data_IF_421130832338
#
_entry.id   IF_421130832338
#
_cell.length_a   1.000
_cell.length_b   1.000
_cell.length_c   1.000
_cell.angle_alpha   90.00
_cell.angle_beta   90.00
_cell.angle_gamma   90.00
#
_symmetry.space_group_name_H-M   'P 1'
#
loop_
_entity.id
_entity.type
_entity.pdbx_description
1 polymer ?
#
# COMPACT_ATOMS: atom_id res chain seq x y z
N UNK A 1 38.65 -9.68 -24.17
CA UNK A 1 38.92 -9.17 -22.99
C UNK A 1 39.16 -7.87 -22.56
N UNK A 2 38.80 -6.26 -21.81
CA UNK A 2 38.34 -6.83 -20.60
C UNK A 2 37.20 -5.98 -19.99
N UNK A 3 37.11 -6.46 -18.64
CA UNK A 3 36.52 -5.26 -17.62
C UNK A 3 35.12 -5.04 -17.87
N UNK A 4 34.27 -6.66 -16.88
CA UNK A 4 32.88 -6.44 -16.14
C UNK A 4 33.65 -4.99 -15.09
N UNK A 5 32.27 -4.00 -15.03
CA UNK A 5 32.69 -3.54 -13.35
C UNK A 5 32.17 -3.62 -12.50
N UNK A 6 33.09 -4.58 -11.41
CA UNK A 6 32.34 -5.03 -10.14
C UNK A 6 31.56 -3.84 -9.18
N UNK A 7 30.76 -3.70 -9.74
CA UNK A 7 29.14 -3.08 -8.52
C UNK A 7 29.69 -3.68 -7.11
N UNK A 8 30.68 -3.28 -6.64
CA UNK A 8 30.60 -3.40 -5.33
C UNK A 8 29.01 -2.75 -4.64
N UNK A 9 28.68 -3.89 -4.27
CA UNK A 9 27.36 -4.04 -3.65
C UNK A 9 27.27 -2.94 -1.91
N UNK A 10 27.00 -1.68 -2.50
CA UNK A 10 27.08 -0.89 -1.09
C UNK A 10 25.67 -1.12 -0.98
N UNK A 11 25.64 -2.20 -0.40
CA UNK A 11 24.17 -2.31 0.88
C UNK A 11 23.76 -0.69 1.85
N UNK A 12 23.66 -0.19 0.86
CA UNK A 12 23.17 0.98 1.97
C UNK A 12 22.04 0.36 2.75
N UNK A 13 22.19 0.86 3.97
CA UNK A 13 21.61 0.50 4.95
C UNK A 13 20.60 1.78 4.72
N UNK A 14 19.90 1.98 4.20
CA UNK A 14 18.61 3.47 4.04
C UNK A 14 18.27 3.24 5.27
N UNK A 15 18.69 4.06 6.05
CA UNK A 15 17.96 4.47 7.08
C UNK A 15 16.25 4.70 7.33
N UNK A 16 15.45 3.68 6.59
CA UNK A 16 13.69 4.03 6.47
C UNK A 16 13.07 4.78 7.73
N UNK A 17 13.14 6.32 7.41
CA UNK A 17 12.40 6.83 7.95
C UNK A 17 10.68 6.93 8.11
N UNK A 18 9.99 5.64 8.48
CA UNK A 18 8.96 5.63 8.19
C UNK A 18 8.57 4.80 9.15
N UNK A 19 8.39 5.26 10.72
CA UNK A 19 8.21 4.44 11.79
C UNK A 19 6.83 3.83 11.84
N UNK A 20 5.61 4.72 10.91
CA UNK A 20 4.67 3.93 11.09
C UNK A 20 3.96 3.12 9.71
N UNK A 21 4.44 3.45 8.72
CA UNK A 21 3.52 2.73 7.67
C UNK A 21 4.30 1.00 7.28
N UNK A 22 5.45 1.32 8.13
CA UNK A 22 6.65 0.24 7.70
C UNK A 22 6.34 -0.79 8.68
N UNK A 23 6.48 -0.38 9.57
CA UNK A 23 6.65 -1.60 11.22
C UNK A 23 5.44 -2.16 11.22
N UNK A 24 4.21 -1.43 11.62
CA UNK A 24 3.06 -2.31 11.08
C UNK A 24 2.94 -3.23 10.06
N UNK A 25 3.39 -3.29 8.68
CA UNK A 25 3.57 -4.43 7.65
C UNK A 25 4.56 -5.26 7.94
N UNK A 26 6.14 -5.24 8.68
CA UNK A 26 6.66 -6.16 9.10
C UNK A 26 6.06 -7.17 10.37
N UNK A 27 5.87 -6.34 11.57
CA UNK A 27 5.04 -6.83 12.90
C UNK A 27 3.66 -7.54 12.08
N UNK A 28 3.33 -7.68 11.17
CA UNK A 28 1.81 -8.73 10.09
C UNK A 28 2.58 -10.24 10.06
N UNK A 29 3.88 -9.39 9.14
CA UNK A 29 4.25 -10.55 8.30
C UNK A 29 4.71 -11.26 9.15
N UNK A 30 5.36 -11.17 10.65
CA UNK A 30 6.04 -12.47 11.50
C UNK A 30 5.19 -13.30 12.51
N UNK A 31 3.71 -12.27 12.33
CA UNK A 31 2.59 -12.86 13.22
C UNK A 31 2.58 -14.05 11.96
N UNK A 32 2.25 -13.41 10.87
CA UNK A 32 1.24 -14.17 10.00
C UNK A 32 2.24 -15.68 9.56
N UNK A 33 3.57 -15.70 9.85
CA UNK A 33 4.62 -16.40 9.66
C UNK A 33 4.71 -17.79 11.35
N UNK A 34 4.53 -16.80 12.46
CA UNK A 34 4.10 -17.83 13.72
C UNK A 34 2.90 -18.70 13.30
N UNK A 35 1.97 -18.01 13.14
CA UNK A 35 0.40 -19.03 12.90
C UNK A 35 0.59 -19.55 11.83
N UNK A 36 1.29 -19.71 11.24
CA UNK A 36 1.52 -20.89 10.06
C UNK A 36 2.29 -21.75 10.67
N UNK A 37 2.98 -21.73 11.59
CA UNK A 37 3.99 -23.06 12.59
C UNK A 37 3.13 -23.55 13.17
N UNK A 38 2.03 -23.99 13.55
CA UNK A 38 1.46 -24.66 14.91
C UNK A 38 0.08 -25.61 14.72
N UNK A 39 0.97 -26.71 13.38
CA UNK A 39 0.16 -28.01 13.29
C UNK A 39 0.09 -28.45 14.59
N UNK A 40 -1.32 -29.22 14.80
CA UNK A 40 -1.67 -29.79 16.29
C UNK A 40 -3.24 -29.99 16.71
N UNK A 41 -3.67 -28.81 15.97
CA UNK A 41 -5.26 -29.03 17.14
C UNK A 41 -6.30 -28.58 15.81
N UNK A 42 -7.46 -29.98 15.67
CA UNK A 42 -8.48 -30.33 15.47
C UNK A 42 -9.44 -29.05 14.73
N UNK A 43 -9.66 -28.83 13.47
CA UNK A 43 -9.40 -28.03 12.19
C UNK A 43 -11.03 -28.39 12.13
N UNK A 44 -12.15 -28.52 12.98
CA UNK A 44 -13.44 -28.32 13.49
C UNK A 44 -14.09 -26.92 13.57
N UNK A 45 -12.96 -26.18 13.58
CA UNK A 45 -13.93 -25.01 13.60
C UNK A 45 -14.22 -24.52 11.94
N UNK A 46 -15.12 -24.93 12.04
CA UNK A 46 -15.90 -23.82 10.70
C UNK A 46 -16.56 -22.79 11.23
N UNK A 47 -16.16 -21.67 10.56
CA UNK A 47 -16.81 -20.61 11.03
C UNK A 47 -17.75 -20.25 10.30
N UNK A 48 -18.68 -20.44 11.21
CA UNK A 48 -20.12 -20.42 11.11
C UNK A 48 -20.33 -18.81 10.45
N UNK A 49 -21.17 -19.18 9.21
CA UNK A 49 -21.29 -17.77 8.17
C UNK A 49 -22.48 -17.28 8.50
N UNK A 50 -22.41 -16.70 9.79
CA UNK A 50 -23.52 -16.01 11.03
C UNK A 50 -22.90 -15.15 11.87
N UNK A 51 -21.61 -15.33 11.89
CA UNK A 51 -20.51 -13.53 12.28
C UNK A 51 -21.01 -13.30 10.67
N UNK A 52 -21.58 -12.19 10.64
CA UNK A 52 -21.44 -11.02 9.48
C UNK A 52 -20.09 -10.88 9.28
N UNK A 53 -19.52 -11.65 8.47
CA UNK A 53 -17.94 -10.85 8.22
C UNK A 53 -18.37 -9.73 7.54
N UNK A 54 -17.95 -8.25 8.16
CA UNK A 54 -18.66 -7.27 7.97
C UNK A 54 -18.09 -7.01 6.55
N UNK A 55 -18.60 -7.33 5.64
CA UNK A 55 -18.57 -6.74 4.15
C UNK A 55 -19.00 -5.45 4.20
N UNK A 56 -18.05 -4.21 4.49
CA UNK A 56 -18.06 -2.59 4.31
C UNK A 56 -18.34 -3.25 2.59
N UNK A 57 -19.91 -2.40 2.50
CA UNK A 57 -20.03 -2.18 1.22
C UNK A 57 -19.10 -1.91 0.10
N UNK A 58 -19.14 -2.62 -1.07
CA UNK A 58 -18.08 -2.37 -1.78
C UNK A 58 -18.51 -1.32 -2.49
N UNK A 59 -17.80 -0.45 -2.32
CA UNK A 59 -17.83 0.85 -2.67
C UNK A 59 -16.94 1.15 -3.71
N UNK A 60 -17.49 1.12 -5.49
CA UNK A 60 -16.86 1.44 -7.02
C UNK A 60 -15.98 2.68 -6.98
N UNK A 61 -16.44 3.72 -6.39
CA UNK A 61 -15.63 4.64 -6.29
C UNK A 61 -14.30 4.68 -5.69
N UNK A 62 -14.59 4.30 -4.04
CA UNK A 62 -13.41 4.07 -3.96
C UNK A 62 -12.21 3.25 -4.90
N UNK A 63 -12.48 1.73 -5.20
CA UNK A 63 -11.76 1.02 -6.29
C UNK A 63 -11.20 1.67 -6.85
N UNK A 64 -12.28 2.71 -7.63
CA UNK A 64 -12.05 3.62 -8.90
C UNK A 64 -10.59 4.33 -8.49
N UNK A 65 -11.06 5.03 -7.83
CA UNK A 65 -9.44 5.99 -6.65
C UNK A 65 -8.29 4.88 -6.83
N UNK A 66 -8.41 3.76 -6.10
CA UNK A 66 -6.69 2.99 -6.42
C UNK A 66 -6.58 2.62 -7.58
N UNK A 67 -7.41 2.28 -8.44
CA UNK A 67 -7.18 1.83 -9.74
C UNK A 67 -6.42 3.41 -10.68
N UNK A 68 -6.50 4.51 -10.30
CA UNK A 68 -5.53 5.04 -10.69
C UNK A 68 -4.15 5.25 -9.94
N UNK A 69 -3.75 5.15 -8.72
CA UNK A 69 -2.76 5.43 -8.19
C UNK A 69 -1.92 3.88 -8.73
N UNK A 70 -2.51 2.83 -9.31
CA UNK A 70 -1.97 1.80 -9.48
C UNK A 70 -1.61 1.95 -11.05
N UNK A 71 -2.16 2.98 -12.14
CA UNK A 71 -1.63 3.71 -13.22
C UNK A 71 -0.22 4.29 -13.10
N UNK A 72 -0.79 5.17 -11.79
CA UNK A 72 0.88 5.77 -11.37
C UNK A 72 1.57 4.99 -11.20
N UNK A 73 2.06 3.96 -10.72
CA UNK A 73 3.15 3.07 -11.07
C UNK A 73 3.77 3.16 -12.26
N UNK A 74 2.96 3.15 -13.27
CA UNK A 74 3.49 2.70 -14.79
C UNK A 74 4.74 4.32 -14.77
N UNK A 75 4.51 5.39 -14.20
CA UNK A 75 4.65 7.01 -14.46
C UNK A 75 6.84 6.45 -14.49
N UNK A 76 7.38 7.51 -14.97
CA UNK A 76 9.29 7.17 -14.46
C UNK A 76 8.94 7.35 -12.83
N UNK A 77 10.69 7.30 -12.71
CA UNK A 77 10.51 7.77 -11.63
C UNK A 77 10.67 9.35 -10.98
N UNK A 78 11.17 10.33 -12.08
CA UNK A 78 11.06 11.52 -11.52
C UNK A 78 9.46 12.18 -11.48
N UNK A 79 8.68 11.58 -12.38
CA UNK A 79 7.61 11.96 -12.26
C UNK A 79 6.43 11.59 -10.94
N UNK A 80 6.85 10.23 -10.71
CA UNK A 80 5.98 9.65 -9.58
C UNK A 80 6.43 10.55 -8.03
N UNK A 81 7.54 11.18 -8.39
CA UNK A 81 8.71 11.47 -7.10
C UNK A 81 8.11 13.29 -6.88
N UNK A 82 7.84 13.84 -7.94
CA UNK A 82 7.13 14.91 -8.19
C UNK A 82 5.69 15.13 -8.00
N UNK A 83 4.90 13.92 -8.35
CA UNK A 83 3.51 13.80 -8.40
C UNK A 83 2.79 14.79 -9.52
N UNK A 84 3.39 14.18 -10.95
CA UNK A 84 3.43 15.49 -12.14
C UNK A 84 3.30 14.15 -13.11
N UNK A 85 2.40 13.45 -13.53
CA UNK A 85 2.04 12.17 -14.10
C UNK A 85 0.60 13.07 -14.84
N UNK A 86 0.30 14.16 -15.08
CA UNK A 86 -0.56 14.58 -16.06
C UNK A 86 -2.03 14.36 -15.02
N UNK A 87 -3.49 14.30 -15.49
CA UNK A 87 -4.34 14.34 -15.26
C UNK A 87 -4.40 12.95 -14.21
N UNK A 88 -3.38 12.26 -14.30
CA UNK A 88 -3.96 10.75 -13.26
C UNK A 88 -3.44 11.24 -11.51
N UNK A 89 -2.54 11.90 -11.95
CA UNK A 89 -1.75 12.73 -10.68
C UNK A 89 -2.87 13.86 -10.12
N UNK A 90 -3.79 14.31 -11.22
CA UNK A 90 -4.67 15.56 -10.54
C UNK A 90 -5.83 14.48 -10.12
N UNK A 91 -6.57 13.72 -10.38
CA UNK A 91 -7.60 12.67 -9.83
C UNK A 91 -7.23 11.54 -8.52
N UNK A 92 -5.87 11.57 -8.49
CA UNK A 92 -4.94 10.76 -7.45
C UNK A 92 -4.34 11.71 -6.14
N UNK A 93 -5.14 12.58 -5.65
CA UNK A 93 -4.18 13.53 -4.74
C UNK A 93 -3.50 12.87 -3.61
N UNK A 94 -2.74 13.15 -3.43
CA UNK A 94 -1.35 12.89 -2.14
C UNK A 94 -1.43 13.73 -0.96
N UNK A 95 -0.82 13.84 0.08
CA UNK A 95 -1.25 14.71 1.17
C UNK A 95 0.18 15.63 1.16
N UNK A 96 1.20 15.48 0.39
CA UNK A 96 2.40 16.06 -0.05
C UNK A 96 3.35 15.29 -0.73
N UNK A 97 3.90 15.99 -1.93
CA UNK A 97 4.86 15.42 -2.65
C UNK A 97 5.69 15.01 -1.79
N UNK A 98 6.39 15.54 -0.26
CA UNK A 98 7.67 14.64 0.30
C UNK A 98 7.01 13.76 1.22
N UNK A 99 5.17 13.65 1.02
CA UNK A 99 5.31 11.81 1.43
C UNK A 99 5.01 10.78 0.43
N UNK A 100 5.61 11.05 -0.77
CA UNK A 100 5.46 9.67 -1.88
C UNK A 100 7.41 9.42 -1.54
N UNK A 101 7.15 8.36 -2.05
CA UNK A 101 9.12 7.52 -1.96
C UNK A 101 8.18 6.55 -2.95
N UNK A 102 9.72 6.93 -4.29
CA UNK A 102 9.45 5.45 -5.26
C UNK A 102 10.12 4.97 -4.73
N UNK A 103 10.04 3.20 -5.15
CA UNK A 103 11.01 2.23 -5.33
C UNK A 103 11.37 1.88 -6.15
N UNK A 104 12.57 1.97 -6.28
CA UNK A 104 13.26 1.78 -7.31
C UNK A 104 13.32 0.22 -7.79
N UNK A 105 13.62 -0.47 -9.09
CA UNK A 105 13.79 -1.70 -9.24
C UNK A 105 14.65 -2.24 -8.40
N UNK A 106 14.36 -3.64 -8.15
CA UNK A 106 14.81 -4.64 -7.03
C UNK A 106 15.49 -5.11 -8.48
N UNK A 107 16.99 -6.05 -7.54
CA UNK A 107 17.84 -6.62 -8.51
C UNK A 107 17.44 -8.53 -8.88
N UNK A 108 16.45 -8.76 -7.82
CA UNK A 108 16.10 -10.09 -8.16
C UNK A 108 14.40 -10.55 -8.78
N UNK A 109 13.75 -9.23 -7.81
CA UNK A 109 12.43 -9.78 -8.37
C UNK A 109 11.79 -8.39 -9.72
N UNK A 110 12.88 -7.69 -10.02
CA UNK A 110 12.59 -6.58 -10.96
C UNK A 110 10.71 -6.15 -10.85
N UNK A 111 10.75 -5.88 -9.61
CA UNK A 111 9.59 -4.97 -9.34
C UNK A 111 10.11 -3.32 -9.07
N UNK A 112 9.29 -2.31 -9.50
CA UNK A 112 9.51 -0.86 -8.89
C UNK A 112 7.97 -1.28 -8.89
N UNK A 113 8.34 0.67 -7.91
CA UNK A 113 6.70 1.03 -7.69
C UNK A 113 7.14 2.27 -6.23
N UNK A 114 5.85 2.61 -6.09
CA UNK A 114 5.76 3.92 -4.85
C UNK A 114 4.59 3.15 -3.86
N UNK A 115 5.35 4.43 -2.51
CA UNK A 115 4.33 4.62 -1.73
C UNK A 115 4.47 5.95 -1.22
N UNK A 116 2.92 6.44 -1.25
CA UNK A 116 2.21 7.50 -0.92
C UNK A 116 1.45 7.50 0.33
N UNK A 117 1.65 8.96 1.27
CA UNK A 117 0.40 9.16 1.95
C UNK A 117 -0.92 9.81 0.79
N UNK A 118 -1.78 9.49 1.61
CA UNK A 118 -3.14 9.83 0.78
C UNK A 118 -3.94 10.56 1.74
N UNK A 119 -4.95 11.60 1.33
CA UNK A 119 -5.58 12.43 2.28
C UNK A 119 -6.40 11.51 2.96
N UNK A 120 -6.77 11.94 4.08
CA UNK A 120 -7.65 10.83 4.48
C UNK A 120 -9.25 11.49 4.43
N UNK A 121 -9.58 10.97 3.81
CA UNK A 121 -11.00 11.67 3.53
C UNK A 121 -12.24 11.27 5.00
N UNK A 122 -12.14 11.59 5.68
CA UNK A 122 -13.28 11.46 6.68
C UNK A 122 -14.58 11.51 6.35
N UNK A 123 -15.02 10.29 6.26
CA UNK A 123 -16.97 10.53 5.79
C UNK A 123 -17.40 11.74 6.26
N UNK A 124 -17.52 12.46 7.17
CA UNK A 124 -17.79 13.23 7.98
C UNK A 124 -17.95 14.79 6.29
N UNK A 125 -17.85 14.88 5.47
CA UNK A 125 -17.41 15.49 4.46
C UNK A 125 -18.47 15.15 3.90
N UNK A 126 -19.63 14.14 3.50
CA UNK A 126 -20.36 13.35 2.42
C UNK A 126 -21.87 13.73 3.11
N UNK A 127 -21.94 12.89 4.53
CA UNK A 127 -23.36 12.94 4.92
C UNK A 127 -23.66 13.58 5.89
N UNK A 128 -24.68 14.30 5.30
CA UNK A 128 -25.78 14.79 6.10
C UNK A 128 -26.62 14.04 6.66
N UNK A 129 -26.12 12.60 7.15
CA UNK A 129 -26.78 12.05 7.38
C UNK A 129 -27.00 11.49 9.28
N UNK A 130 -28.20 12.17 9.71
CA UNK A 130 -29.02 11.90 10.90
C UNK A 130 -27.88 10.57 11.81
N UNK A 131 -27.73 11.07 12.73
CA UNK A 131 -27.36 9.61 13.99
C UNK A 131 -28.38 8.91 14.30
N UNK A 132 -28.35 7.53 13.55
CA UNK A 132 -29.19 6.61 14.09
C UNK A 132 -28.25 5.43 15.32
N UNK A 133 -28.91 5.86 16.09
CA UNK A 133 -28.16 5.11 17.07
C UNK A 133 -28.07 4.04 17.38
N UNK A 134 -27.15 3.14 17.36
CA UNK A 134 -26.63 2.05 17.17
C UNK A 134 -25.33 1.44 17.11
N UNK A 135 -24.71 2.07 17.86
CA UNK A 135 -23.00 2.02 17.80
C UNK A 135 -22.39 0.44 18.57
N UNK A 136 -22.37 -0.26 17.09
CA UNK A 136 -21.58 -1.71 17.38
C UNK A 136 -19.99 -0.90 17.53
N UNK A 137 -18.99 -0.65 18.45
CA UNK A 137 -17.80 -0.51 18.07
C UNK A 137 -16.93 -1.13 17.48
N UNK A 138 -17.14 -1.13 15.48
CA UNK A 138 -15.90 -1.39 15.00
C UNK A 138 -14.27 -0.87 15.38
N UNK A 139 -13.66 -1.87 15.58
CA UNK A 139 -12.00 -1.53 16.22
C UNK A 139 -11.28 -1.21 15.35
N UNK A 140 -11.72 0.15 14.42
CA UNK A 140 -11.03 0.83 13.36
C UNK A 140 -9.66 1.13 14.70
N UNK A 141 -8.29 1.09 13.79
CA UNK A 141 -7.18 0.93 14.72
C UNK A 141 -6.71 2.52 13.81
N UNK A 142 -8.03 3.09 13.61
CA UNK A 142 -7.41 4.80 12.93
C UNK A 142 -7.27 5.69 14.12
N UNK A 143 -6.11 5.56 14.73
CA UNK A 143 -5.43 6.41 15.48
C UNK A 143 -5.11 7.49 14.40
N UNK A 144 -5.68 8.63 14.60
CA UNK A 144 -5.52 9.65 13.73
C UNK A 144 -5.37 9.36 12.46
N UNK A 145 -5.42 8.75 12.00
CA UNK A 145 -5.28 7.44 10.58
C UNK A 145 -4.55 8.31 9.46
N UNK A 146 -3.36 8.32 9.29
CA UNK A 146 -2.41 8.65 8.27
C UNK A 146 -3.07 7.11 7.16
N UNK A 147 -3.33 7.16 6.08
CA UNK A 147 -3.83 6.18 5.01
C UNK A 147 -2.55 6.40 4.00
N UNK A 148 -1.89 5.15 3.88
CA UNK A 148 -0.82 5.15 3.09
C UNK A 148 -1.36 4.16 1.68
N UNK A 149 -0.91 4.80 0.64
CA UNK A 149 -1.54 3.63 -0.67
C UNK A 149 -0.03 3.21 -1.13
N UNK A 150 0.39 1.97 -1.53
CA UNK A 150 1.28 1.23 -2.42
C UNK A 150 0.78 0.98 -3.64
N UNK A 151 1.60 0.50 -4.55
CA UNK A 151 1.73 0.36 -5.84
C UNK A 151 2.83 -0.17 -6.47
N UNK A 152 2.67 -1.40 -7.04
CA UNK A 152 3.95 -1.97 -7.40
C UNK A 152 3.82 -2.58 -9.61
N UNK A 153 4.62 -1.88 -10.09
CA UNK A 153 4.57 -3.17 -11.60
C UNK A 153 5.80 -3.82 -11.25
N UNK A 154 5.35 -4.38 -12.43
CA UNK A 154 6.96 -5.25 -13.11
C UNK A 154 7.25 -3.86 -14.04
N UNK A 155 8.76 -4.26 -13.91
CA UNK A 155 9.77 -3.89 -15.33
C UNK A 155 9.55 -5.01 -16.03
N UNK A 156 9.47 -4.58 -17.34
CA UNK A 156 9.19 -5.29 -18.56
C UNK A 156 10.76 -5.07 -18.81
N UNK A 157 11.85 -6.36 -18.52
CA UNK A 157 13.02 -6.48 -18.78
C UNK A 157 13.57 -6.15 -20.20
N UNK A 158 12.48 -5.82 -21.03
CA UNK A 158 12.79 -5.79 -22.89
C UNK A 158 13.82 -4.54 -22.60
N UNK A 159 15.00 -5.01 -22.30
CA UNK A 159 16.21 -4.69 -23.84
C UNK A 159 15.49 -5.52 -25.31
N UNK A 160 14.52 -5.02 -26.06
CA UNK A 160 14.34 -4.99 -27.35
C UNK A 160 15.47 -4.47 -27.98
N UNK A 161 16.71 -4.99 -27.96
CA UNK A 161 17.74 -4.92 -28.81
C UNK A 161 16.90 -4.76 -30.18
#
# INVERSE_FOLDING_TARGET
>A
MPRTPNNELAAGKAKFSFPKCITTAIAGLILLSLVLTTEGGNINKTCSLSDECGMTQYDEEEARKYTLYSKIAFCSKDAVSSWLCGDICERAPVTGKDKVRFIEEGKFYKVQGFVAQIPNETPEALSGGEPSDGEAASMDISNGGTRCVVSFRGSNGGNIA
#
